data_IF_396898997130
#
_entry.id   IF_396898997130
#
_cell.length_a   1.000
_cell.length_b   1.000
_cell.length_c   1.000
_cell.angle_alpha   90.00
_cell.angle_beta   90.00
_cell.angle_gamma   90.00
#
_symmetry.space_group_name_H-M   'P 1'
#
loop_
_entity.id
_entity.type
_entity.pdbx_description
1 polymer ?
#
# COMPACT_ATOMS: atom_id res chain seq x y z
N UNK A 1 -45.97 -49.53 -9.67
CA UNK A 1 -45.99 -48.23 -10.29
C UNK A 1 -44.34 -48.31 -10.78
N UNK A 2 -43.97 -48.44 -12.40
CA UNK A 2 -42.48 -48.65 -12.76
C UNK A 2 -42.49 -46.34 -12.56
N UNK A 3 -41.72 -45.96 -11.90
CA UNK A 3 -41.04 -44.53 -11.80
C UNK A 3 -40.14 -44.71 -13.14
N UNK A 4 -40.00 -43.62 -13.48
CA UNK A 4 -39.83 -43.62 -15.37
C UNK A 4 -37.95 -42.81 -15.00
N UNK A 5 -37.13 -43.82 -14.77
CA UNK A 5 -35.98 -43.13 -14.48
C UNK A 5 -35.15 -42.28 -15.44
N UNK A 6 -35.70 -42.06 -16.70
CA UNK A 6 -35.39 -40.35 -17.32
C UNK A 6 -35.98 -38.96 -16.68
N UNK A 7 -36.71 -39.32 -15.82
CA UNK A 7 -37.84 -38.27 -15.41
C UNK A 7 -36.88 -37.60 -13.86
N UNK A 8 -36.42 -38.77 -13.30
CA UNK A 8 -35.30 -38.32 -12.36
C UNK A 8 -34.13 -38.35 -12.09
N UNK A 9 -33.58 -38.45 -13.32
CA UNK A 9 -32.46 -38.00 -13.61
C UNK A 9 -32.59 -36.54 -14.69
N UNK A 10 -33.05 -36.07 -14.81
CA UNK A 10 -33.70 -34.22 -15.30
C UNK A 10 -33.85 -33.83 -14.04
N UNK A 11 -34.43 -34.25 -13.15
CA UNK A 11 -34.16 -33.43 -11.66
C UNK A 11 -33.63 -33.17 -11.17
N UNK A 12 -32.72 -34.24 -11.09
CA UNK A 12 -31.03 -34.05 -10.73
C UNK A 12 -29.94 -32.97 -11.74
N UNK A 13 -30.44 -32.83 -12.35
CA UNK A 13 -29.39 -32.02 -13.59
C UNK A 13 -29.74 -30.71 -13.20
N UNK A 14 -31.37 -30.46 -12.92
CA UNK A 14 -31.55 -29.06 -12.46
C UNK A 14 -31.27 -28.36 -11.04
N UNK A 15 -30.95 -29.17 -10.51
CA UNK A 15 -30.09 -28.60 -8.52
C UNK A 15 -29.15 -29.17 -8.54
N UNK A 16 -28.28 -28.84 -9.54
CA UNK A 16 -26.89 -28.68 -9.61
C UNK A 16 -26.65 -27.07 -9.38
N UNK A 17 -26.41 -26.94 -8.22
CA UNK A 17 -25.30 -25.53 -7.69
C UNK A 17 -24.40 -25.18 -8.65
N UNK A 18 -24.94 -24.34 -9.74
CA UNK A 18 -23.65 -23.87 -10.12
C UNK A 18 -22.91 -22.71 -9.27
N UNK A 19 -22.22 -23.72 -9.07
CA UNK A 19 -21.04 -22.42 -8.47
C UNK A 19 -20.29 -21.85 -9.28
N UNK A 20 -20.30 -20.65 -9.43
CA UNK A 20 -19.26 -20.01 -10.70
C UNK A 20 -18.31 -20.12 -9.33
N UNK A 21 -16.80 -20.95 -10.24
CA UNK A 21 -15.64 -20.91 -9.98
C UNK A 21 -15.10 -19.33 -9.90
N UNK A 22 -15.34 -18.30 -9.36
CA UNK A 22 -14.91 -17.24 -9.28
C UNK A 22 -13.52 -17.13 -8.69
N UNK A 23 -12.31 -17.28 -9.74
CA UNK A 23 -10.97 -16.82 -9.02
C UNK A 23 -11.06 -15.90 -7.76
N UNK A 24 -10.32 -16.41 -7.15
CA UNK A 24 -10.15 -15.53 -5.48
C UNK A 24 -8.74 -14.67 -5.94
N UNK A 25 -8.75 -13.71 -5.47
CA UNK A 25 -7.04 -12.61 -5.49
C UNK A 25 -5.98 -13.72 -5.36
N UNK A 26 -5.06 -13.81 -6.20
CA UNK A 26 -3.92 -14.75 -6.25
C UNK A 26 -2.84 -13.85 -5.41
N UNK A 27 -2.94 -14.64 -4.24
CA UNK A 27 -1.83 -14.12 -3.18
C UNK A 27 -0.07 -14.92 -3.45
N UNK A 28 0.47 -13.98 -3.37
CA UNK A 28 2.13 -14.00 -3.38
C UNK A 28 2.61 -14.12 -2.27
N UNK A 29 3.22 -14.91 -1.68
CA UNK A 29 4.06 -15.00 -0.28
C UNK A 29 5.42 -14.78 -0.80
N UNK A 30 6.21 -13.07 -1.11
CA UNK A 30 7.60 -13.41 -1.15
C UNK A 30 8.53 -13.89 -0.13
N UNK A 31 9.28 -14.26 -0.13
CA UNK A 31 10.76 -14.30 1.05
C UNK A 31 10.94 -12.97 1.23
N UNK A 32 11.46 -13.09 2.68
CA UNK A 32 11.94 -12.07 3.81
C UNK A 32 12.63 -10.79 2.71
N UNK A 33 12.01 -9.39 3.30
CA UNK A 33 13.27 -8.20 2.74
C UNK A 33 14.42 -8.45 2.98
N UNK A 34 15.54 -8.07 2.71
CA UNK A 34 16.87 -7.66 3.10
C UNK A 34 16.66 -6.66 4.16
N UNK A 35 17.14 -6.94 5.53
CA UNK A 35 17.17 -5.49 6.28
C UNK A 35 17.60 -4.57 5.79
N UNK A 36 16.82 -3.21 6.06
CA UNK A 36 17.55 -1.65 5.29
C UNK A 36 17.56 -0.95 6.72
N UNK A 37 18.74 -0.22 6.39
CA UNK A 37 18.86 0.85 7.87
C UNK A 37 18.76 1.87 7.14
N UNK A 38 18.34 2.82 7.80
CA UNK A 38 17.27 4.44 7.96
C UNK A 38 18.23 5.20 8.72
N UNK A 39 18.21 6.49 8.14
CA UNK A 39 18.69 7.43 8.93
C UNK A 39 17.56 8.64 9.09
N UNK A 40 17.13 8.74 10.24
CA UNK A 40 15.93 9.78 10.90
C UNK A 40 16.72 11.12 10.76
N UNK A 41 16.14 12.29 10.18
CA UNK A 41 16.38 13.86 9.91
C UNK A 41 15.43 14.19 10.85
N UNK A 42 15.99 15.31 12.07
CA UNK A 42 15.65 16.21 12.62
C UNK A 42 15.17 17.27 12.26
N UNK A 43 14.61 18.23 11.95
CA UNK A 43 14.46 19.89 11.70
C UNK A 43 14.15 20.03 13.13
N UNK A 44 14.93 20.86 14.32
CA UNK A 44 14.00 21.23 15.07
C UNK A 44 13.73 22.39 15.30
N UNK A 45 13.16 23.38 14.00
CA UNK A 45 12.63 24.33 13.79
C UNK A 45 10.98 23.94 14.05
N UNK A 46 10.62 22.90 13.45
CA UNK A 46 9.20 23.25 12.70
C UNK A 46 8.14 21.84 12.16
N UNK A 47 8.58 20.53 13.37
CA UNK A 47 7.95 19.40 13.49
C UNK A 47 8.75 18.91 11.77
N UNK A 48 9.20 18.91 10.94
CA UNK A 48 9.52 18.49 9.67
C UNK A 48 10.68 17.37 9.86
N UNK A 49 10.18 16.04 9.77
CA UNK A 49 11.04 14.82 9.32
C UNK A 49 11.25 14.55 8.43
N UNK A 50 12.17 13.31 8.13
CA UNK A 50 12.89 13.12 6.94
C UNK A 50 13.44 12.03 7.13
N UNK A 51 13.02 10.81 6.31
CA UNK A 51 14.07 9.44 6.28
C UNK A 51 14.37 9.37 5.26
N UNK A 52 15.44 8.54 5.30
CA UNK A 52 16.44 8.67 4.21
C UNK A 52 17.18 6.65 4.37
N UNK A 53 17.76 6.22 3.42
CA UNK A 53 18.25 5.14 3.24
C UNK A 53 19.08 4.99 3.94
N UNK A 54 19.89 4.11 4.97
CA UNK A 54 21.04 4.78 5.18
C UNK A 54 22.10 3.88 4.35
N UNK A 55 21.59 3.16 3.45
CA UNK A 55 21.89 2.89 2.52
C UNK A 55 21.71 2.29 1.10
N UNK A 56 21.32 0.54 1.02
CA UNK A 56 20.32 0.81 0.00
C UNK A 56 18.93 0.99 -0.17
N UNK A 57 18.42 1.04 -1.43
CA UNK A 57 17.38 2.06 -0.86
C UNK A 57 15.83 0.89 -0.81
N UNK A 58 15.62 0.04 -1.72
CA UNK A 58 14.58 -0.97 -1.19
C UNK A 58 15.01 -2.42 -0.61
N UNK A 59 13.83 -2.86 0.44
CA UNK A 59 12.72 -2.25 0.62
C UNK A 59 12.71 -0.48 1.67
N UNK A 60 12.09 0.17 0.32
CA UNK A 60 11.69 1.55 0.56
C UNK A 60 11.03 2.07 2.13
N UNK A 61 11.96 3.04 2.50
CA UNK A 61 10.95 3.75 3.87
C UNK A 61 12.18 4.98 3.71
N UNK A 62 11.02 5.93 3.22
CA UNK A 62 12.31 7.26 2.64
C UNK A 62 11.25 8.45 2.52
N UNK A 63 11.45 9.42 2.45
CA UNK A 63 11.17 11.00 2.41
C UNK A 63 10.79 12.03 3.61
N UNK A 64 9.54 12.96 3.17
CA UNK A 64 9.88 13.96 4.49
C UNK A 64 7.67 13.89 4.66
N UNK A 65 7.86 14.02 6.07
CA UNK A 65 6.48 14.24 6.13
C UNK A 65 5.66 15.56 5.95
N UNK A 66 6.48 16.53 5.51
CA UNK A 66 6.30 17.56 4.97
C UNK A 66 6.69 17.99 3.81
N UNK A 67 5.94 19.31 3.05
CA UNK A 67 6.49 20.18 1.75
C UNK A 67 7.39 20.85 2.56
N UNK A 68 8.75 21.32 1.55
CA UNK A 68 9.76 21.73 1.75
C UNK A 68 9.41 22.97 0.62
N UNK A 69 10.24 24.50 0.65
CA UNK A 69 10.43 25.34 -0.51
C UNK A 69 10.94 24.23 -1.70
N UNK A 70 11.65 23.12 -1.60
CA UNK A 70 11.76 22.58 -2.60
C UNK A 70 10.44 21.34 -3.62
N UNK A 71 9.06 21.91 -2.69
CA UNK A 71 8.74 20.92 -3.61
C UNK A 71 8.27 21.79 -4.85
N UNK A 72 8.29 20.50 -5.73
CA UNK A 72 8.01 20.49 -7.24
C UNK A 72 6.55 20.95 -7.38
N UNK A 73 6.94 22.33 -8.06
CA UNK A 73 5.11 22.95 -8.84
C UNK A 73 5.01 23.10 -10.02
N UNK A 74 5.35 22.15 -10.54
CA UNK A 74 4.86 21.81 -12.12
C UNK A 74 5.94 22.96 -13.53
N UNK A 75 7.05 23.40 -12.66
CA UNK A 75 8.02 24.40 -13.47
C UNK A 75 9.34 24.02 -12.69
N UNK A 76 10.98 24.02 -13.51
CA UNK A 76 11.80 24.40 -12.95
C UNK A 76 12.78 22.93 -12.05
N UNK A 77 13.23 23.20 -11.43
CA UNK A 77 14.32 21.80 -11.03
C UNK A 77 13.26 20.68 -10.32
N UNK A 78 13.37 19.47 -10.58
CA UNK A 78 12.32 18.33 -9.94
C UNK A 78 13.09 17.74 -9.04
N UNK A 79 12.99 18.56 -7.87
CA UNK A 79 13.10 18.26 -6.47
C UNK A 79 12.44 17.50 -5.50
N UNK A 80 11.26 17.67 -4.91
CA UNK A 80 10.64 16.76 -3.99
C UNK A 80 9.08 16.68 -4.86
N UNK A 81 9.05 15.33 -4.91
CA UNK A 81 8.17 15.46 -6.11
C UNK A 81 6.38 14.83 -5.04
N UNK A 82 7.22 14.13 -3.84
CA UNK A 82 5.81 13.46 -2.69
C UNK A 82 6.40 13.71 -1.11
N UNK A 83 5.34 13.45 -0.39
CA UNK A 83 5.98 12.80 0.72
C UNK A 83 6.39 11.77 1.18
N UNK A 84 6.92 11.06 1.88
CA UNK A 84 7.48 10.05 2.15
C UNK A 84 6.40 9.01 2.31
N UNK A 85 7.12 7.66 2.25
CA UNK A 85 5.87 6.91 1.86
C UNK A 85 7.24 5.19 1.95
N UNK A 86 6.63 4.13 1.71
CA UNK A 86 7.16 2.71 2.36
C UNK A 86 6.40 1.98 1.22
N UNK A 87 7.37 0.82 0.83
CA UNK A 87 6.90 0.24 0.00
C UNK A 87 7.56 -1.29 0.51
N UNK A 88 7.31 -2.95 -0.31
CA UNK A 88 7.87 -4.32 0.34
C UNK A 88 8.97 -4.34 -1.01
N UNK A 89 10.16 -2.95 -1.09
CA UNK A 89 11.25 -3.50 -1.73
C UNK A 89 10.58 -4.01 -2.89
N UNK A 90 9.76 -4.64 -3.39
CA UNK A 90 8.96 -4.29 -5.17
C UNK A 90 8.98 -3.28 -5.79
N UNK A 91 9.11 -2.11 -6.40
CA UNK A 91 8.30 -1.29 -7.32
C UNK A 91 7.66 -1.83 -8.16
N UNK A 92 6.69 -2.57 -7.67
CA UNK A 92 5.15 -3.35 -8.32
C UNK A 92 4.55 -2.06 -9.28
N UNK A 93 3.99 -1.93 -10.36
CA UNK A 93 3.39 -1.24 -10.74
C UNK A 93 1.67 -1.37 -10.21
N UNK A 94 1.36 -0.51 -10.31
CA UNK A 94 -0.34 -0.60 -10.21
C UNK A 94 -1.21 -0.65 -11.51
N UNK A 95 -1.93 -1.25 -11.98
CA UNK A 95 -2.83 -1.19 -13.12
C UNK A 95 -3.81 -0.11 -13.07
N UNK A 96 -4.40 1.03 -13.99
CA UNK A 96 -5.27 2.08 -14.28
C UNK A 96 -6.53 1.30 -13.77
N UNK A 97 -7.47 1.93 -13.37
CA UNK A 97 -8.85 2.13 -12.88
C UNK A 97 -8.96 0.63 -11.78
N UNK A 98 -7.85 -0.02 -11.15
CA UNK A 98 -7.95 -1.00 -10.49
C UNK A 98 -8.20 -0.36 -8.52
N UNK A 99 -9.02 -1.11 -7.94
CA UNK A 99 -8.66 -0.79 -6.32
C UNK A 99 -7.30 -1.15 -5.88
N UNK A 100 -6.93 -0.32 -5.30
CA UNK A 100 -5.92 -0.93 -3.91
C UNK A 100 -5.42 -0.47 -2.86
N UNK A 101 -5.54 -1.49 -2.23
CA UNK A 101 -5.11 -1.99 -0.68
C UNK A 101 -3.97 -2.01 -0.51
N UNK A 102 -3.55 -0.89 1.06
CA UNK A 102 -2.09 -1.51 1.27
C UNK A 102 -2.25 -1.55 3.04
N UNK A 103 -2.18 -2.53 4.14
CA UNK A 103 -1.87 -2.77 5.09
C UNK A 103 -0.71 -3.39 5.97
N UNK A 104 -0.34 -2.68 7.24
CA UNK A 104 1.02 -3.46 7.51
C UNK A 104 0.33 -4.25 8.72
N UNK A 105 0.87 -5.65 8.78
CA UNK A 105 0.88 -6.17 10.25
C UNK A 105 1.63 -5.86 10.61
N UNK A 106 2.02 -6.68 11.96
CA UNK A 106 2.68 -5.95 12.86
C UNK A 106 3.44 -4.54 13.28
N UNK A 107 2.57 -3.69 12.73
CA UNK A 107 3.15 -2.43 12.37
C UNK A 107 3.40 -1.88 14.20
N UNK A 108 4.39 -0.84 14.27
CA UNK A 108 4.81 -0.34 15.35
C UNK A 108 3.90 0.72 16.37
N UNK A 109 2.76 1.18 15.15
CA UNK A 109 1.56 1.97 14.68
C UNK A 109 0.56 2.06 14.66
N UNK A 110 -0.84 2.67 15.09
CA UNK A 110 -1.90 2.45 14.46
C UNK A 110 -2.00 4.08 13.47
N UNK A 111 -2.35 3.39 12.73
CA UNK A 111 -2.92 4.02 11.25
C UNK A 111 -1.78 4.96 10.71
N UNK A 112 -0.68 3.46 10.56
CA UNK A 112 0.88 4.10 9.96
C UNK A 112 0.58 4.53 8.36
N UNK A 113 -0.57 4.34 7.49
CA UNK A 113 -0.37 4.99 6.41
C UNK A 113 -1.67 5.65 5.55
N UNK A 114 -1.31 7.00 5.26
CA UNK A 114 -2.52 7.85 4.85
C UNK A 114 -3.49 7.43 3.44
N UNK A 115 -2.32 6.52 2.46
CA UNK A 115 -2.54 6.65 1.37
C UNK A 115 -2.19 5.91 0.30
N UNK A 116 -2.54 5.90 -1.11
CA UNK A 116 -1.30 5.65 -2.25
C UNK A 116 -1.31 6.42 -2.79
N UNK A 117 0.48 7.14 -1.84
CA UNK A 117 1.53 7.87 -2.63
C UNK A 117 1.38 8.21 -4.26
N UNK A 118 1.79 8.97 -4.56
CA UNK A 118 1.74 9.87 -6.01
C UNK A 118 3.12 10.49 -6.70
N UNK A 119 3.27 10.27 -7.81
CA UNK A 119 3.95 11.41 -7.96
C UNK A 119 3.47 12.40 -8.60
N UNK A 120 3.60 14.08 -7.64
CA UNK A 120 2.76 15.17 -7.83
C UNK A 120 2.25 15.31 -9.20
N UNK A 121 3.40 15.44 -10.07
CA UNK A 121 4.06 15.81 -11.92
C UNK A 121 3.16 14.28 -12.31
N UNK A 122 2.92 13.40 -11.73
CA UNK A 122 2.30 12.72 -12.85
C UNK A 122 1.20 12.84 -13.31
N UNK A 123 0.45 12.69 -14.67
CA UNK A 123 -1.10 12.62 -14.89
C UNK A 123 -2.08 11.69 -13.68
N UNK A 124 -2.81 12.31 -13.23
CA UNK A 124 -3.97 11.51 -12.20
C UNK A 124 -3.58 11.75 -10.70
N UNK A 125 -2.08 12.21 -10.85
CA UNK A 125 -1.78 13.01 -9.20
C UNK A 125 -2.14 14.18 -8.86
N UNK A 126 -2.47 14.63 -7.60
CA UNK A 126 -3.28 15.84 -6.78
C UNK A 126 -1.16 16.31 -6.94
N UNK A 127 -1.36 17.36 -7.05
CA UNK A 127 -0.33 18.53 -7.26
C UNK A 127 0.17 18.90 -6.41
N UNK A 128 -0.94 19.20 -5.05
CA UNK A 128 -1.13 19.47 -3.71
C UNK A 128 -0.36 18.56 -2.63
N UNK A 129 -0.75 17.50 -2.87
CA UNK A 129 -0.97 16.72 -1.57
C UNK A 129 -0.27 15.03 -1.78
N UNK A 130 0.36 15.27 -3.09
CA UNK A 130 0.42 13.67 -3.76
C UNK A 130 -0.18 11.80 -3.62
N UNK A 131 -1.03 12.56 -3.21
CA UNK A 131 -1.98 11.10 -2.62
C UNK A 131 -3.16 10.75 -3.60
N UNK A 132 -3.11 10.03 -3.55
CA UNK A 132 -4.46 9.05 -4.29
C UNK A 132 -5.64 8.75 -2.54
N UNK A 133 -6.53 9.44 -2.86
CA UNK A 133 -7.21 9.06 -1.38
C UNK A 133 -7.86 7.78 -1.63
N UNK A 134 -7.69 7.03 -0.41
CA UNK A 134 -8.33 5.87 -0.18
C UNK A 134 -9.79 5.98 0.20
N UNK A 135 -10.89 5.08 -0.23
CA UNK A 135 -12.43 5.31 0.60
C UNK A 135 -12.51 5.25 2.22
N UNK A 136 -11.30 4.48 2.37
CA UNK A 136 -11.12 4.45 4.18
C UNK A 136 -9.64 3.96 4.56
N UNK A 137 -9.42 4.51 6.18
CA UNK A 137 -8.22 4.29 6.21
C UNK A 137 -8.84 3.63 7.82
N UNK A 138 -7.60 2.52 8.61
CA UNK A 138 -8.25 2.06 9.79
C UNK A 138 -6.57 1.94 10.66
N UNK A 139 -6.52 1.68 11.76
CA UNK A 139 -5.76 1.30 12.51
C UNK A 139 -4.42 0.60 11.68
N UNK A 140 -4.82 -0.47 10.63
CA UNK A 140 -3.43 -1.26 10.03
C UNK A 140 -3.43 -0.39 8.63
N UNK A 141 -4.04 0.46 8.24
CA UNK A 141 -3.36 1.00 6.43
C UNK A 141 -5.26 1.91 5.81
N UNK A 142 -4.56 1.56 4.51
CA UNK A 142 -5.81 2.27 4.23
C UNK A 142 -6.58 1.29 2.78
N UNK A 143 -7.66 1.27 2.16
CA UNK A 143 -8.37 0.79 1.37
C UNK A 143 -9.39 1.26 0.34
N UNK A 144 -9.49 0.62 -0.98
CA UNK A 144 -10.12 1.36 -1.90
C UNK A 144 -9.70 2.77 -2.77
N UNK A 145 -8.53 2.81 -2.68
CA UNK A 145 -7.73 3.78 -3.06
C UNK A 145 -7.93 3.11 -5.19
N UNK A 146 -8.95 4.13 -5.68
CA UNK A 146 -8.83 3.95 -7.23
C UNK A 146 -7.32 4.24 -8.03
N UNK A 147 -6.76 3.94 -8.65
CA UNK A 147 -5.71 3.97 -9.09
C UNK A 147 -6.38 4.76 -10.47
N UNK A 148 -5.46 6.12 -10.23
CA UNK A 148 -5.96 7.44 -11.19
C UNK A 148 -5.44 6.71 -12.64
N UNK A 149 -5.67 7.42 -14.01
CA UNK A 149 -5.10 6.94 -15.19
C UNK A 149 -4.10 8.36 -15.40
N UNK A 150 -3.35 7.57 -16.29
CA UNK A 150 -1.62 8.42 -16.31
C UNK A 150 -1.05 8.79 -15.69
N UNK A 151 0.59 8.55 -16.25
CA UNK A 151 1.77 7.97 -15.20
C UNK A 151 1.89 6.92 -13.90
N UNK A 152 2.86 6.43 -14.21
CA UNK A 152 2.74 5.49 -13.38
C UNK A 152 2.84 5.26 -11.92
N UNK A 153 2.06 4.37 -11.38
CA UNK A 153 1.65 4.16 -10.24
C UNK A 153 2.17 2.83 -9.79
N UNK A 154 2.73 3.06 -8.45
CA UNK A 154 3.12 2.22 -7.41
C UNK A 154 2.72 1.55 -6.10
N UNK A 155 3.06 0.67 -6.04
CA UNK A 155 2.34 0.45 -4.35
C UNK A 155 2.81 0.61 -3.58
N UNK A 156 3.07 2.29 -3.68
CA UNK A 156 3.42 2.92 -2.51
C UNK A 156 3.27 3.37 -1.29
N UNK A 157 2.83 3.34 0.13
CA UNK A 157 1.69 3.89 1.05
C UNK A 157 2.39 4.70 1.62
N UNK A 158 1.31 5.79 1.39
CA UNK A 158 2.33 7.40 2.02
C UNK A 158 2.55 7.65 3.25
N UNK A 159 3.30 7.34 4.32
CA UNK A 159 3.68 7.44 5.68
C UNK A 159 2.53 8.76 6.32
N UNK A 160 2.37 7.83 7.61
CA UNK A 160 1.05 8.88 8.42
C UNK A 160 2.62 9.64 9.20
N UNK A 161 2.05 10.85 10.18
CA UNK A 161 2.59 11.66 11.23
C UNK A 161 2.84 10.82 12.27
N UNK A 162 2.40 10.22 12.72
CA UNK A 162 2.14 9.03 13.65
C UNK A 162 3.12 7.86 13.73
N UNK A 163 3.43 7.30 12.16
CA UNK A 163 4.71 6.81 12.00
C UNK A 163 6.36 7.43 11.84
N UNK A 164 6.27 8.58 11.98
CA UNK A 164 7.19 9.53 11.88
C UNK A 164 7.59 9.68 13.25
N UNK A 165 6.40 10.32 14.21
CA UNK A 165 6.43 10.28 15.54
C UNK A 165 7.21 9.00 16.08
N UNK A 166 6.58 8.02 15.98
CA UNK A 166 7.40 6.44 16.67
C UNK A 166 8.64 6.57 16.15
N UNK A 167 9.14 6.50 14.51
CA UNK A 167 10.70 6.79 14.39
C UNK A 167 11.43 7.77 14.69
N UNK A 168 11.36 8.67 15.20
CA UNK A 168 11.92 9.95 15.84
C UNK A 168 12.10 9.32 17.16
N UNK A 169 11.08 8.61 18.17
CA UNK A 169 11.35 8.03 19.49
C UNK A 169 12.05 6.87 19.13
N UNK A 170 12.44 5.74 18.47
CA UNK A 170 13.07 4.86 17.91
C UNK A 170 14.01 5.15 18.40
N UNK A 171 15.16 4.44 19.40
CA UNK A 171 16.51 5.03 19.85
C UNK A 171 17.69 3.89 18.09
N UNK A 172 18.91 4.73 18.35
CA UNK A 172 19.48 4.06 17.11
C UNK A 172 20.17 3.09 17.67
N UNK A 173 20.09 1.94 16.24
CA UNK A 173 20.64 0.42 16.63
C UNK A 173 19.24 -0.63 16.75
N UNK A 174 17.91 0.40 16.80
CA UNK A 174 17.25 -0.71 17.09
C UNK A 174 16.54 -0.82 15.37
N UNK A 175 15.25 -2.06 15.94
CA UNK A 175 15.26 -2.30 14.76
C UNK A 175 13.19 -2.34 15.08
N UNK A 176 12.65 -2.73 13.88
CA UNK A 176 11.03 -3.14 13.59
C UNK A 176 11.05 -3.99 12.12
N UNK A 177 10.31 -4.87 12.31
CA UNK A 177 9.43 -6.10 11.07
C UNK A 177 8.36 -5.86 11.05
N UNK A 178 7.50 -5.61 9.85
CA UNK A 178 6.29 -5.56 9.40
C UNK A 178 6.21 -6.57 8.41
N UNK A 179 4.58 -7.01 8.52
CA UNK A 179 4.29 -7.59 7.24
C UNK A 179 3.78 -6.79 6.44
N UNK A 180 4.55 -6.16 5.07
CA UNK A 180 3.86 -5.49 3.98
C UNK A 180 2.77 -6.29 3.19
N UNK A 181 1.23 -6.08 3.02
CA UNK A 181 0.37 -6.30 2.03
C UNK A 181 0.06 -5.27 1.53
N UNK A 182 0.25 -5.77 0.08
CA UNK A 182 -0.36 -4.47 -1.09
C UNK A 182 -1.02 -5.50 -1.69
N UNK A 183 -2.67 -5.11 -2.11
CA UNK A 183 -3.22 -6.11 -2.84
C UNK A 183 -3.91 -4.70 -3.92
N UNK A 184 -4.08 -5.37 -5.43
CA UNK A 184 -4.97 -4.84 -6.12
C UNK A 184 -5.81 -5.66 -6.89
N UNK A 185 -7.03 -5.42 -7.64
CA UNK A 185 -7.57 -5.92 -8.06
C UNK A 185 -8.83 -5.00 -9.25
N UNK A 186 -9.45 -5.57 -9.78
CA UNK A 186 -10.08 -4.71 -11.00
C UNK A 186 -11.65 -4.76 -10.69
N UNK A 187 -11.87 -5.42 -9.54
CA UNK A 187 -13.03 -5.36 -8.67
C UNK A 187 -13.55 -4.46 -7.88
N UNK A 188 -14.78 -3.41 -8.80
CA UNK A 188 -15.38 -2.39 -7.88
C UNK A 188 -15.83 -3.20 -6.62
N UNK A 189 -15.02 -2.82 -5.52
CA UNK A 189 -15.83 -2.76 -4.32
C UNK A 189 -15.95 -1.28 -3.58
N UNK A 190 -16.65 -1.38 -2.15
CA UNK A 190 -16.88 -0.33 -1.79
C UNK A 190 -16.22 -0.23 -0.36
N UNK A 191 -14.76 0.00 0.45
CA UNK A 191 -14.31 -0.22 1.17
C UNK A 191 -14.68 0.66 2.68
N UNK A 192 -15.51 1.18 2.31
CA UNK A 192 -16.44 2.34 3.45
C UNK A 192 -17.56 1.27 3.97
N UNK A 193 -17.75 -0.04 3.55
CA UNK A 193 -18.70 -0.75 4.03
C UNK A 193 -17.90 -2.03 4.63
N UNK A 194 -16.55 -2.06 4.94
CA UNK A 194 -15.70 -2.86 4.89
C UNK A 194 -15.48 -3.69 4.15
N UNK A 195 -15.58 -3.66 2.93
CA UNK A 195 -15.04 -4.55 1.71
C UNK A 195 -13.56 -4.38 1.62
N UNK A 196 -13.03 -5.77 1.40
CA UNK A 196 -11.40 -5.27 0.92
C UNK A 196 -10.79 -6.16 -0.65
N UNK A 197 -10.02 -5.51 -0.54
CA UNK A 197 -9.48 -6.13 -2.07
C UNK A 197 -9.18 -7.40 -1.68
N UNK A 198 -8.47 -7.99 -0.61
CA UNK A 198 -7.91 -9.41 -0.34
C UNK A 198 -9.21 -10.46 -0.75
N UNK A 199 -10.56 -9.83 -0.10
CA UNK A 199 -11.63 -10.63 -0.32
C UNK A 199 -12.43 -11.04 -2.00
N UNK A 200 -11.85 -10.18 -2.22
CA UNK A 200 -12.44 -10.06 -4.07
C UNK A 200 -12.04 -11.38 -5.06
N UNK A 201 -12.95 -11.24 -5.94
CA UNK A 201 -12.99 -12.51 -7.05
C UNK A 201 -11.94 -12.45 -8.28
N UNK A 202 -10.97 -11.46 -8.57
CA UNK A 202 -9.44 -11.63 -8.71
C UNK A 202 -8.52 -10.47 -8.63
N UNK A 203 -7.70 -10.56 -8.51
CA UNK A 203 -6.20 -9.65 -8.42
C UNK A 203 -4.97 -10.28 -7.99
N UNK A 204 -4.19 -9.76 -7.92
CA UNK A 204 -3.39 -9.68 -7.01
C UNK A 204 -2.90 -8.99 -5.42
N UNK A 205 -2.24 -10.15 -4.97
CA UNK A 205 -1.98 -9.80 -3.03
C UNK A 205 -0.57 -10.03 -2.96
N UNK A 206 -0.21 -8.87 -2.68
CA UNK A 206 1.75 -9.56 -2.22
C UNK A 206 1.73 -9.57 -0.67
N UNK A 207 2.57 -10.12 -0.20
CA UNK A 207 2.81 -10.40 1.13
C UNK A 207 4.26 -10.26 1.53
N UNK A 208 4.64 -9.65 2.05
CA UNK A 208 6.18 -9.50 2.28
C UNK A 208 6.40 -9.28 3.71
N UNK A 209 7.67 -9.97 4.41
CA UNK A 209 8.21 -9.58 6.06
C UNK A 209 9.20 -8.30 5.68
N UNK A 210 9.33 -6.90 6.04
CA UNK A 210 10.58 -6.14 5.56
C UNK A 210 10.64 -5.40 7.22
N UNK A 211 12.00 -5.24 7.19
CA UNK A 211 12.75 -5.48 8.58
C UNK A 211 13.71 -3.57 8.38
N UNK A 212 13.22 -2.86 9.20
CA UNK A 212 14.09 -1.57 9.28
C UNK A 212 15.21 -1.29 10.58
N UNK A 213 15.83 -0.74 10.72
CA UNK A 213 17.15 -0.30 11.28
C UNK A 213 17.31 1.07 11.48
N UNK A 214 17.37 1.52 12.94
CA UNK A 214 17.58 3.09 12.66
C UNK A 214 19.31 3.31 13.15
N UNK A 215 19.71 3.21 11.27
CA UNK A 215 21.35 3.92 11.65
C UNK A 215 22.11 5.16 12.18
N UNK A 216 21.12 5.95 12.28
CA UNK A 216 21.41 7.47 12.78
C UNK A 216 19.93 8.21 12.99
N UNK A 217 20.16 9.13 14.02
CA UNK A 217 19.58 10.02 13.88
C UNK A 217 20.64 11.93 14.25
N UNK A 218 19.95 12.66 13.23
CA UNK A 218 20.38 13.72 13.38
C UNK A 218 19.45 14.89 13.08
#
# INVERSE_FOLDING_TARGET
MRVNLLITMIIFALIWPVTELRAAVSKTTWADAPAREFVFVENNSDDNFFVTPGGALDPRLTGANRWTGLKYTGSGTIYQQSLGYIDNGYNTGLYTNWKFDMWLENSPVSSPLTGLRCINWYAGCNMTTSLILPQTTDASGFYGATVTSGGAKWMHGMLSDAFYQYLQQMPVGSSFTMTINACQTSVNYDASSGARCKDQASGNWYVRNVTHTKAANL
#
